data_IF_216076993057
#
_entry.id   IF_216076993057
#
_cell.length_a   1.000
_cell.length_b   1.000
_cell.length_c   1.000
_cell.angle_alpha   90.00
_cell.angle_beta   90.00
_cell.angle_gamma   90.00
#
_symmetry.space_group_name_H-M   'P 1'
#
loop_
_entity.id
_entity.type
_entity.pdbx_description
1 polymer ?
#
# COMPACT_ATOMS: atom_id res chain seq x y z
N UNK A 1 25.40 -50.97 -25.58
CA UNK A 1 25.34 -50.89 -27.21
C UNK A 1 26.26 -51.85 -28.11
N UNK A 2 26.12 -52.73 -29.05
CA UNK A 2 27.55 -53.31 -30.10
C UNK A 2 27.94 -52.37 -30.44
N UNK A 3 29.47 -53.01 -30.67
CA UNK A 3 30.47 -52.50 -31.85
C UNK A 3 30.06 -53.16 -32.97
N UNK A 4 30.02 -51.83 -33.94
CA UNK A 4 29.75 -52.03 -36.01
C UNK A 4 31.08 -51.64 -36.47
N UNK A 5 31.68 -52.24 -37.66
CA UNK A 5 32.50 -51.92 -38.37
C UNK A 5 32.05 -51.19 -39.77
N UNK A 6 32.57 -49.91 -39.75
CA UNK A 6 31.86 -49.19 -41.26
C UNK A 6 33.32 -49.58 -41.87
N UNK A 7 32.72 -49.94 -43.09
CA UNK A 7 33.69 -50.56 -44.09
C UNK A 7 33.22 -49.47 -45.37
N UNK A 8 34.24 -49.17 -46.47
CA UNK A 8 34.08 -48.55 -47.92
C UNK A 8 33.16 -47.39 -48.01
N UNK A 9 33.51 -46.32 -46.59
CA UNK A 9 32.77 -45.38 -46.87
C UNK A 9 34.03 -44.02 -46.82
N UNK A 10 35.22 -44.61 -46.76
CA UNK A 10 36.37 -43.63 -47.25
C UNK A 10 37.30 -43.40 -45.79
N UNK A 11 38.68 -43.22 -46.27
CA UNK A 11 39.50 -43.32 -44.76
C UNK A 11 39.09 -42.54 -43.54
N UNK A 12 38.44 -41.15 -43.46
CA UNK A 12 37.94 -40.59 -43.13
C UNK A 12 36.79 -41.20 -41.55
N UNK A 13 35.92 -42.03 -42.55
CA UNK A 13 34.45 -42.53 -41.75
C UNK A 13 34.51 -44.14 -41.73
N UNK A 14 35.82 -44.99 -42.67
CA UNK A 14 35.58 -46.20 -42.10
C UNK A 14 36.51 -46.48 -40.37
N UNK A 15 35.85 -47.34 -39.61
CA UNK A 15 36.42 -47.44 -38.30
C UNK A 15 35.33 -47.86 -37.46
N UNK A 16 35.83 -48.42 -36.04
CA UNK A 16 34.51 -49.23 -35.39
C UNK A 16 33.84 -47.99 -34.79
N UNK A 17 32.84 -48.50 -34.72
CA UNK A 17 31.65 -47.37 -34.02
C UNK A 17 30.81 -48.04 -33.31
N UNK A 18 30.54 -47.40 -32.00
CA UNK A 18 29.64 -48.07 -30.71
C UNK A 18 28.16 -47.12 -30.95
N UNK A 19 27.19 -48.34 -31.29
CA UNK A 19 26.25 -48.07 -31.89
C UNK A 19 25.28 -47.98 -30.09
N UNK A 20 24.42 -46.60 -30.45
CA UNK A 20 23.81 -45.77 -29.40
C UNK A 20 22.41 -45.63 -29.32
N UNK A 21 21.80 -45.93 -30.69
CA UNK A 21 20.60 -46.21 -30.66
C UNK A 21 20.54 -47.00 -31.87
N UNK A 22 19.28 -47.44 -31.84
CA UNK A 22 18.46 -48.75 -32.80
C UNK A 22 17.00 -48.04 -33.23
N UNK A 23 16.85 -47.82 -34.01
CA UNK A 23 15.05 -47.76 -34.52
C UNK A 23 14.75 -48.30 -35.34
N UNK A 24 13.90 -49.41 -35.54
CA UNK A 24 12.93 -50.43 -36.41
C UNK A 24 11.76 -49.52 -36.86
N UNK A 25 11.82 -49.46 -38.06
CA UNK A 25 10.36 -48.90 -38.89
C UNK A 25 9.84 -49.60 -39.74
N UNK A 26 8.86 -50.54 -39.67
CA UNK A 26 7.86 -51.58 -40.64
C UNK A 26 6.86 -50.45 -41.25
N UNK A 27 7.28 -50.39 -43.02
CA UNK A 27 5.77 -49.96 -43.23
C UNK A 27 5.38 -50.37 -44.92
N UNK A 28 3.95 -50.21 -45.39
CA UNK A 28 3.81 -50.93 -46.43
C UNK A 28 5.24 -50.78 -47.73
N UNK A 29 6.15 -49.14 -47.81
CA UNK A 29 6.22 -49.16 -49.00
C UNK A 29 8.02 -49.73 -48.77
N UNK A 30 8.66 -49.45 -47.49
CA UNK A 30 10.15 -50.15 -47.39
C UNK A 30 10.02 -51.68 -46.25
N UNK A 31 9.18 -51.88 -46.18
CA UNK A 31 9.20 -53.34 -45.35
C UNK A 31 9.80 -52.93 -44.29
N UNK A 32 10.54 -53.70 -43.34
CA UNK A 32 11.64 -53.98 -42.42
C UNK A 32 12.76 -52.90 -42.57
N UNK A 33 12.75 -51.57 -42.40
CA UNK A 33 14.17 -50.95 -42.16
C UNK A 33 14.63 -50.70 -40.22
N UNK A 34 15.86 -50.69 -40.69
CA UNK A 34 17.19 -51.06 -39.57
C UNK A 34 17.88 -49.62 -39.78
N UNK A 35 17.03 -48.99 -38.66
CA UNK A 35 18.45 -47.57 -38.82
C UNK A 35 19.51 -47.37 -37.28
N UNK A 36 20.72 -47.72 -37.76
CA UNK A 36 21.60 -47.68 -36.47
C UNK A 36 21.89 -46.23 -36.65
N UNK A 37 21.77 -45.81 -35.17
CA UNK A 37 22.91 -44.10 -34.91
C UNK A 37 23.83 -44.56 -33.58
N UNK A 38 25.66 -43.55 -34.22
CA UNK A 38 26.69 -44.08 -33.45
C UNK A 38 27.00 -42.82 -32.95
N UNK A 39 27.29 -42.74 -31.87
CA UNK A 39 27.77 -41.28 -31.00
C UNK A 39 27.07 -40.74 -29.98
N UNK A 40 27.60 -39.48 -29.04
CA UNK A 40 26.43 -39.81 -28.04
C UNK A 40 26.08 -38.65 -28.56
N UNK A 41 24.36 -38.03 -28.00
CA UNK A 41 24.19 -37.25 -28.46
C UNK A 41 25.05 -35.72 -28.03
N UNK A 42 24.95 -35.02 -29.08
CA UNK A 42 26.11 -33.46 -28.64
C UNK A 42 25.21 -33.05 -27.64
N UNK A 43 23.85 -33.12 -26.81
CA UNK A 43 23.95 -32.73 -25.46
C UNK A 43 23.70 -33.41 -24.74
N UNK A 44 24.89 -33.27 -23.86
CA UNK A 44 24.94 -33.77 -22.37
C UNK A 44 24.42 -33.80 -21.76
N UNK A 45 23.58 -35.09 -20.62
CA UNK A 45 22.95 -35.54 -19.68
C UNK A 45 22.54 -34.24 -18.47
N UNK A 46 23.63 -33.10 -18.43
CA UNK A 46 23.30 -32.15 -17.34
C UNK A 46 22.84 -30.82 -18.63
N UNK A 47 22.53 -31.07 -19.53
CA UNK A 47 22.32 -30.01 -20.53
C UNK A 47 20.43 -30.22 -20.99
N UNK A 48 20.27 -31.40 -20.62
CA UNK A 48 19.16 -31.74 -20.81
C UNK A 48 17.92 -31.02 -19.60
N UNK A 49 16.56 -30.58 -20.31
CA UNK A 49 15.59 -29.41 -19.33
C UNK A 49 15.73 -29.49 -18.11
N UNK A 50 16.08 -28.31 -17.54
CA UNK A 50 16.84 -28.17 -15.97
C UNK A 50 15.77 -28.90 -15.05
N UNK A 51 16.70 -29.08 -14.36
CA UNK A 51 15.70 -29.55 -12.70
C UNK A 51 14.58 -28.96 -12.43
N UNK A 52 14.55 -28.24 -12.76
CA UNK A 52 13.26 -26.86 -12.42
C UNK A 52 11.62 -27.17 -12.80
N UNK A 53 11.22 -27.19 -12.25
CA UNK A 53 9.76 -27.09 -12.15
C UNK A 53 9.16 -26.41 -13.02
N UNK A 54 8.04 -27.45 -13.80
CA UNK A 54 7.86 -26.34 -14.77
C UNK A 54 6.82 -25.81 -14.81
N UNK A 55 6.71 -24.60 -15.23
CA UNK A 55 5.70 -23.21 -15.02
C UNK A 55 4.05 -23.90 -14.94
N UNK A 56 3.27 -23.46 -13.86
CA UNK A 56 2.05 -24.11 -13.90
C UNK A 56 1.65 -25.33 -13.45
N UNK A 57 2.84 -26.34 -12.98
CA UNK A 57 3.06 -27.28 -13.11
C UNK A 57 2.92 -28.17 -14.19
N UNK A 58 3.40 -27.69 -15.70
CA UNK A 58 2.96 -28.60 -16.89
C UNK A 58 1.25 -28.46 -16.89
N UNK A 59 0.64 -28.27 -16.55
CA UNK A 59 -0.99 -28.36 -16.36
C UNK A 59 -1.64 -27.48 -17.79
N UNK A 60 -1.06 -26.14 -17.64
CA UNK A 60 -1.41 -25.37 -18.59
C UNK A 60 -0.36 -24.76 -19.25
N UNK A 61 -0.02 -23.66 -19.81
CA UNK A 61 0.94 -23.07 -20.58
C UNK A 61 1.42 -21.51 -19.39
N UNK A 62 2.39 -21.47 -18.87
CA UNK A 62 2.37 -20.48 -17.44
C UNK A 62 2.63 -19.10 -18.51
N UNK A 63 2.21 -18.19 -17.51
CA UNK A 63 2.62 -16.57 -17.85
C UNK A 63 3.90 -16.52 -17.27
N UNK A 64 4.83 -16.04 -17.85
CA UNK A 64 6.43 -15.01 -17.44
C UNK A 64 6.08 -14.30 -17.53
N UNK A 65 6.94 -13.42 -15.88
CA UNK A 65 7.06 -11.86 -15.99
C UNK A 65 6.39 -11.58 -15.20
N UNK A 66 6.16 -10.52 -15.57
CA UNK A 66 4.70 -9.14 -14.29
C UNK A 66 3.65 -8.44 -15.18
N UNK A 67 2.58 -8.18 -15.10
CA UNK A 67 1.54 -7.66 -15.90
C UNK A 67 1.09 -7.19 -15.51
N UNK A 68 0.36 -5.87 -16.57
CA UNK A 68 -0.11 -4.95 -16.04
C UNK A 68 -1.65 -5.20 -16.49
N UNK A 69 -2.82 -4.32 -15.17
CA UNK A 69 -3.60 -5.00 -15.56
C UNK A 69 -5.19 -3.41 -14.82
N UNK A 70 -6.24 -4.19 -14.99
CA UNK A 70 -7.17 -2.80 -14.67
C UNK A 70 -8.09 -3.26 -13.97
N UNK A 71 -8.57 -3.02 -12.90
CA UNK A 71 -9.91 -3.20 -11.98
C UNK A 71 -10.79 -3.24 -12.74
N UNK A 72 -11.33 -4.01 -12.31
CA UNK A 72 -12.91 -3.80 -13.14
C UNK A 72 -14.12 -4.51 -11.87
N UNK A 73 -13.88 -4.73 -10.59
CA UNK A 73 -14.70 -4.86 -10.02
C UNK A 73 -14.02 -5.73 -8.65
N UNK A 74 -14.73 -4.91 -7.10
CA UNK A 74 -14.45 -5.07 -6.08
C UNK A 74 -15.14 -6.18 -5.33
N UNK A 75 -16.48 -6.37 -5.50
CA UNK A 75 -17.52 -6.70 -4.56
C UNK A 75 -17.89 -8.11 -5.33
N UNK A 76 -18.40 -9.00 -4.86
CA UNK A 76 -18.96 -10.43 -5.78
C UNK A 76 -18.05 -11.46 -5.97
N UNK A 77 -16.91 -11.01 -5.11
CA UNK A 77 -15.81 -12.72 -4.91
C UNK A 77 -16.64 -13.77 -4.85
N UNK A 78 -16.84 -14.58 -6.05
CA UNK A 78 -17.27 -16.10 -5.86
C UNK A 78 -16.40 -17.25 -4.77
N UNK A 79 -15.29 -17.23 -4.27
CA UNK A 79 -14.92 -17.49 -3.43
C UNK A 79 -14.70 -17.13 -1.75
N UNK A 80 -15.11 -15.52 -1.95
CA UNK A 80 -14.95 -14.93 -1.02
C UNK A 80 -13.94 -14.51 -0.45
N UNK A 81 -12.54 -14.56 -1.03
CA UNK A 81 -11.29 -14.40 -0.21
C UNK A 81 -10.50 -13.35 -0.41
N UNK A 82 -11.75 -12.33 -0.36
CA UNK A 82 -10.96 -10.60 -0.55
C UNK A 82 -10.23 -10.12 -1.74
N UNK A 83 -10.67 -11.28 -2.86
CA UNK A 83 -10.24 -10.64 -3.88
C UNK A 83 -10.86 -9.62 -4.83
N UNK A 84 -9.73 -8.70 -5.86
CA UNK A 84 -10.19 -8.01 -6.68
C UNK A 84 -10.13 -8.33 -7.99
N UNK A 85 -11.32 -7.72 -9.03
CA UNK A 85 -11.07 -8.95 -10.64
C UNK A 85 -10.44 -7.60 -11.27
N UNK A 86 -9.19 -8.59 -12.09
CA UNK A 86 -8.54 -7.43 -12.85
C UNK A 86 -8.49 -8.18 -14.16
N UNK A 87 -8.76 -7.35 -15.06
CA UNK A 87 -8.82 -7.25 -16.49
C UNK A 87 -7.22 -7.28 -17.29
N UNK A 88 -6.95 -7.84 -18.06
CA UNK A 88 -5.38 -7.95 -18.21
C UNK A 88 -5.70 -7.51 -20.19
N UNK A 89 -4.63 -6.80 -20.32
CA UNK A 89 -4.63 -6.27 -22.04
C UNK A 89 -4.71 -7.48 -23.12
N UNK A 90 -3.87 -8.71 -22.58
CA UNK A 90 -3.80 -9.53 -23.68
C UNK A 90 -4.79 -10.49 -23.76
N UNK A 91 -6.11 -10.24 -22.68
CA UNK A 91 -7.09 -11.29 -22.64
C UNK A 91 -8.12 -10.66 -24.03
N UNK A 92 -7.95 -9.82 -24.48
CA UNK A 92 -8.66 -9.12 -25.55
C UNK A 92 -9.96 -8.83 -24.75
N UNK A 93 -11.16 -7.94 -25.82
CA UNK A 93 -12.45 -7.36 -25.30
C UNK A 93 -13.38 -8.43 -24.38
N UNK A 94 -13.63 -9.58 -25.10
CA UNK A 94 -14.70 -10.20 -24.62
C UNK A 94 -14.12 -11.07 -22.80
N UNK A 95 -12.80 -10.62 -22.41
CA UNK A 95 -12.16 -11.55 -21.30
C UNK A 95 -13.16 -10.82 -20.36
N UNK A 96 -13.74 -11.58 -19.26
CA UNK A 96 -14.36 -11.23 -17.90
C UNK A 96 -13.88 -10.92 -17.11
N UNK A 97 -11.85 -11.30 -17.28
CA UNK A 97 -10.70 -11.14 -16.35
C UNK A 97 -10.63 -11.89 -15.37
N UNK A 98 -9.73 -11.45 -13.79
CA UNK A 98 -9.40 -12.95 -13.35
C UNK A 98 -9.70 -12.60 -11.43
N UNK A 99 -10.29 -12.82 -10.76
CA UNK A 99 -9.99 -12.57 -9.67
C UNK A 99 -8.65 -12.83 -8.95
N UNK A 100 -8.07 -11.50 -8.55
CA UNK A 100 -6.83 -11.54 -8.12
C UNK A 100 -6.72 -10.81 -6.39
N UNK A 101 -5.97 -12.01 -5.48
CA UNK A 101 -5.71 -11.51 -4.50
C UNK A 101 -4.35 -10.26 -4.41
N UNK A 102 -4.92 -9.18 -3.26
CA UNK A 102 -4.07 -7.96 -3.15
C UNK A 102 -3.02 -8.23 -1.97
N UNK A 103 -1.36 -7.76 -2.60
CA UNK A 103 -0.58 -8.13 -1.70
C UNK A 103 -0.41 -7.11 -0.64
N UNK A 104 -0.54 -6.81 0.77
CA UNK A 104 -0.64 -5.98 1.62
C UNK A 104 0.72 -5.27 2.23
N UNK A 105 0.81 -4.43 2.94
CA UNK A 105 1.79 -4.00 4.05
C UNK A 105 1.74 -4.78 5.07
N UNK A 106 0.61 -5.30 5.92
CA UNK A 106 0.59 -6.17 6.89
C UNK A 106 -1.60 -6.59 6.69
N UNK A 107 -1.63 -8.09 6.72
CA UNK A 107 -2.55 -8.64 7.08
C UNK A 107 -2.89 -9.44 8.04
N UNK A 108 -3.56 -9.65 9.11
CA UNK A 108 -4.06 -10.67 9.71
C UNK A 108 -5.25 -10.67 10.38
N UNK A 109 -5.63 -11.44 10.81
CA UNK A 109 -7.21 -11.28 11.93
C UNK A 109 -7.45 -10.34 12.40
N UNK A 110 -8.28 -9.26 11.85
CA UNK A 110 -8.63 -8.28 12.42
C UNK A 110 -7.24 -6.89 12.33
N UNK A 111 -6.27 -6.90 11.75
CA UNK A 111 -5.17 -6.06 11.89
C UNK A 111 -4.44 -5.89 10.43
N UNK A 112 -4.15 -5.41 9.97
CA UNK A 112 -3.93 -4.76 8.64
C UNK A 112 -3.76 -3.64 8.32
N UNK A 113 -3.71 -3.11 6.92
CA UNK A 113 -3.47 -1.95 5.90
C UNK A 113 -4.40 -2.74 4.81
N UNK A 114 -5.61 -1.55 4.79
CA UNK A 114 -6.14 -1.84 3.94
C UNK A 114 -6.46 -0.28 3.51
N UNK A 115 -5.99 -0.61 1.84
CA UNK A 115 -5.78 0.18 0.72
C UNK A 115 -6.05 -0.67 -0.74
N UNK A 116 -7.80 -0.84 -0.71
CA UNK A 116 -7.62 -1.42 -2.03
C UNK A 116 -8.18 -0.27 -3.22
N UNK A 117 -7.24 -1.11 -4.36
CA UNK A 117 -7.59 -0.35 -5.74
C UNK A 117 -8.46 0.23 -6.02
N UNK A 118 -9.19 1.15 -6.33
CA UNK A 118 -9.99 1.28 -6.85
C UNK A 118 -10.67 0.73 -8.64
N UNK A 119 -12.14 0.79 -8.74
CA UNK A 119 -12.43 0.98 -10.49
C UNK A 119 -11.65 1.48 -11.59
N UNK A 120 -10.83 0.80 -12.33
CA UNK A 120 -10.14 1.68 -13.14
C UNK A 120 -8.84 2.04 -13.26
N UNK A 121 -8.24 2.08 -11.43
CA UNK A 121 -6.94 1.47 -11.59
C UNK A 121 -5.81 0.76 -11.79
N UNK A 122 -4.65 0.62 -12.37
CA UNK A 122 -3.87 0.15 -13.21
C UNK A 122 -2.87 -0.52 -11.91
N UNK A 123 -2.71 -1.80 -12.27
CA UNK A 123 -1.86 -2.32 -11.22
C UNK A 123 -1.06 -3.48 -12.03
N UNK A 124 -0.01 -3.91 -11.18
CA UNK A 124 1.26 -5.00 -11.16
C UNK A 124 0.65 -6.22 -10.62
N UNK A 125 0.62 -7.25 -11.38
CA UNK A 125 0.49 -8.46 -11.08
C UNK A 125 1.36 -9.41 -11.45
N UNK A 126 1.58 -10.23 -10.61
CA UNK A 126 2.50 -11.47 -10.69
C UNK A 126 1.54 -13.04 -10.92
N UNK A 127 2.24 -14.11 -10.86
CA UNK A 127 1.68 -14.95 -10.49
C UNK A 127 2.29 -16.06 -10.39
N UNK A 128 1.97 -16.90 -9.08
CA UNK A 128 2.39 -17.87 -8.39
C UNK A 128 2.61 -19.06 -9.08
N UNK A 129 3.94 -19.76 -8.92
CA UNK A 129 4.43 -20.40 -10.06
C UNK A 129 4.23 -20.46 -11.48
N UNK A 130 4.28 -19.15 -12.04
CA UNK A 130 4.06 -18.65 -13.55
C UNK A 130 2.71 -19.30 -13.68
N UNK A 131 1.65 -19.80 -12.85
CA UNK A 131 0.05 -19.76 -13.08
C UNK A 131 -0.69 -18.61 -12.97
N UNK A 132 -1.38 -19.14 -14.21
CA UNK A 132 -2.12 -17.90 -14.85
C UNK A 132 -3.90 -17.96 -13.76
N UNK A 133 -3.82 -18.95 -13.30
CA UNK A 133 -4.96 -18.77 -12.44
C UNK A 133 -4.98 -18.42 -10.69
N UNK A 134 -3.45 -18.41 -10.40
CA UNK A 134 -2.93 -17.53 -9.70
C UNK A 134 -2.40 -16.44 -9.35
N UNK A 135 -3.26 -15.71 -9.70
CA UNK A 135 -2.58 -13.80 -10.21
C UNK A 135 -2.68 -13.48 -8.27
N UNK A 136 -1.86 -12.70 -8.46
CA UNK A 136 -1.29 -11.77 -7.24
C UNK A 136 -1.50 -10.64 -7.42
N UNK A 137 -2.16 -9.23 -7.25
CA UNK A 137 -1.86 -8.07 -7.31
C UNK A 137 -0.61 -7.58 -6.29
N UNK A 138 0.80 -7.03 -6.93
CA UNK A 138 1.30 -6.76 -6.19
C UNK A 138 1.55 -5.23 -5.33
N UNK A 139 1.09 -4.69 -6.79
CA UNK A 139 0.83 -2.53 -6.32
C UNK A 139 0.01 -1.89 -7.24
N UNK A 140 -0.55 -0.82 -7.57
CA UNK A 140 -1.13 0.23 -7.87
C UNK A 140 -0.08 1.13 -8.46
N UNK A 141 -0.05 1.25 -10.14
CA UNK A 141 0.53 2.44 -10.63
C UNK A 141 -0.02 3.60 -10.95
N UNK A 142 1.12 4.72 -10.83
CA UNK A 142 0.38 6.30 -11.71
C UNK A 142 1.08 6.22 -12.82
N UNK A 143 0.05 6.69 -13.28
CA UNK A 143 0.53 7.06 -15.11
C UNK A 143 -0.41 8.35 -15.63
N UNK A 144 -0.38 8.72 -16.93
CA UNK A 144 -0.89 10.03 -17.29
C UNK A 144 -2.34 10.18 -17.25
N UNK A 145 -2.76 9.35 -17.41
CA UNK A 145 -4.38 9.13 -16.77
C UNK A 145 -4.84 9.40 -15.49
N UNK A 146 -3.89 8.62 -14.45
CA UNK A 146 -3.88 8.99 -12.68
C UNK A 146 -2.98 9.03 -12.55
N UNK A 147 -2.46 10.56 -12.57
CA UNK A 147 -1.40 11.27 -11.89
C UNK A 147 -1.14 10.64 -10.43
N UNK A 148 0.35 10.60 -9.90
CA UNK A 148 0.56 10.71 -8.74
C UNK A 148 -0.21 11.97 -8.21
N UNK A 149 -0.68 12.06 -6.61
CA UNK A 149 -0.84 12.87 -6.09
C UNK A 149 0.20 14.42 -5.82
N UNK A 150 1.59 14.01 -5.43
CA UNK A 150 2.58 14.76 -5.62
C UNK A 150 3.40 14.64 -7.08
N UNK A 151 4.44 15.31 -7.77
CA UNK A 151 4.85 15.51 -8.72
C UNK A 151 6.25 15.31 -8.41
N UNK A 152 7.17 13.76 -9.16
CA UNK A 152 8.17 13.39 -9.27
C UNK A 152 8.93 14.86 -8.81
N UNK A 153 10.15 14.94 -7.63
CA UNK A 153 11.28 15.99 -7.70
C UNK A 153 12.50 15.30 -7.12
N UNK A 154 13.60 15.76 -7.76
CA UNK A 154 14.82 14.92 -7.69
C UNK A 154 15.01 15.04 -5.59
N UNK A 155 14.82 16.12 -5.23
CA UNK A 155 14.94 15.97 -3.79
C UNK A 155 13.91 15.82 -3.08
N UNK A 156 12.87 15.24 -3.58
CA UNK A 156 11.65 14.24 -2.58
C UNK A 156 11.44 15.02 -1.24
N UNK A 157 11.38 16.50 -0.54
CA UNK A 157 10.59 15.91 0.64
C UNK A 157 9.79 15.77 0.95
N UNK A 158 8.92 15.78 0.10
CA UNK A 158 7.49 16.15 0.45
C UNK A 158 7.22 13.85 0.30
N UNK A 159 6.75 13.45 1.48
CA UNK A 159 6.03 11.80 1.43
C UNK A 159 4.47 12.07 1.68
N UNK A 160 4.31 10.99 1.62
CA UNK A 160 2.12 10.92 2.24
C UNK A 160 1.17 9.79 1.65
N UNK A 161 0.05 9.85 2.43
CA UNK A 161 -1.50 8.98 2.33
C UNK A 161 -1.87 10.22 1.52
N UNK A 162 -2.87 9.83 0.23
CA UNK A 162 -3.25 10.53 -0.07
C UNK A 162 -5.00 9.96 -0.29
N UNK A 163 -5.92 9.91 -0.67
CA UNK A 163 -7.17 9.48 -0.79
C UNK A 163 -8.08 10.01 -1.46
N UNK A 164 -8.97 9.59 -2.67
CA UNK A 164 -9.64 10.16 -3.52
C UNK A 164 -10.79 11.23 -3.13
N UNK A 165 -10.76 11.37 -1.82
CA UNK A 165 -11.70 12.75 -0.92
C UNK A 165 -11.04 13.64 -0.58
N UNK A 166 -9.70 13.70 -1.08
CA UNK A 166 -8.73 15.06 -0.64
C UNK A 166 -8.44 14.80 0.92
N UNK A 167 -8.27 13.83 1.53
CA UNK A 167 -7.87 13.57 2.78
C UNK A 167 -6.46 13.25 2.71
N UNK A 168 -5.22 14.19 2.96
CA UNK A 168 -4.14 13.95 3.32
C UNK A 168 -3.40 13.70 4.30
N UNK A 169 -2.32 12.99 4.59
CA UNK A 169 -1.19 12.37 5.59
C UNK A 169 0.20 12.99 4.83
N UNK A 170 1.05 13.99 5.20
CA UNK A 170 1.89 14.52 4.71
C UNK A 170 3.26 14.59 5.84
N UNK A 171 4.46 14.25 5.36
CA UNK A 171 5.67 14.48 5.66
C UNK A 171 6.16 14.80 5.04
N UNK A 172 7.02 16.64 5.23
CA UNK A 172 8.03 17.15 4.92
C UNK A 172 9.34 17.22 5.31
N UNK A 173 10.39 16.33 4.37
CA UNK A 173 11.71 16.69 5.17
C UNK A 173 12.91 18.28 5.38
N UNK A 174 11.97 18.85 4.27
CA UNK A 174 12.70 20.20 4.06
C UNK A 174 11.98 21.15 5.81
N UNK A 175 10.78 21.03 5.80
CA UNK A 175 10.24 21.91 7.08
C UNK A 175 10.23 20.90 8.38
N UNK A 176 10.66 19.91 7.90
CA UNK A 176 10.94 18.53 9.42
C UNK A 176 9.46 18.59 10.06
N UNK A 177 8.26 18.44 9.16
CA UNK A 177 6.75 18.52 9.30
C UNK A 177 5.81 17.17 9.17
N UNK A 178 4.82 16.86 9.86
CA UNK A 178 3.67 15.99 9.90
C UNK A 178 2.40 17.01 9.69
N UNK A 179 2.20 16.71 9.22
CA UNK A 179 0.21 17.41 8.49
C UNK A 179 -0.54 16.29 8.14
N UNK A 180 -1.43 16.51 8.97
CA UNK A 180 -2.96 15.97 8.02
C UNK A 180 -3.92 16.86 8.06
N UNK A 181 -4.19 16.42 6.69
CA UNK A 181 -5.79 18.02 6.41
C UNK A 181 -6.55 17.55 5.25
N UNK A 182 -7.93 17.63 6.03
CA UNK A 182 -9.34 17.54 5.67
C UNK A 182 -9.31 18.44 3.53
N UNK A 183 -10.41 18.24 2.94
CA UNK A 183 -10.30 18.80 1.77
C UNK A 183 -10.87 20.07 2.45
N UNK A 184 -11.49 20.40 3.42
CA UNK A 184 -12.73 21.38 4.36
C UNK A 184 -11.16 22.64 4.84
N UNK A 185 -10.49 22.21 4.90
CA UNK A 185 -9.08 23.23 5.75
C UNK A 185 -8.82 22.67 7.20
N UNK A 186 -9.22 21.61 7.64
CA UNK A 186 -8.74 21.11 9.19
C UNK A 186 -7.66 20.93 8.77
N UNK A 187 -7.10 20.84 9.83
CA UNK A 187 -5.71 20.27 9.89
C UNK A 187 -5.11 19.96 11.62
N UNK A 188 -4.02 19.15 11.36
CA UNK A 188 -3.34 18.56 12.67
C UNK A 188 -1.95 18.36 12.24
N UNK A 189 -0.99 19.13 13.06
CA UNK A 189 -0.02 19.86 12.07
C UNK A 189 1.11 19.71 13.47
N UNK A 190 2.63 18.95 13.28
CA UNK A 190 3.48 19.12 14.24
C UNK A 190 4.56 19.59 13.11
N UNK A 191 5.47 20.54 13.72
CA UNK A 191 6.36 21.45 13.03
C UNK A 191 7.86 22.06 13.42
N UNK A 192 8.79 21.19 13.23
CA UNK A 192 10.04 22.07 14.11
C UNK A 192 10.41 23.50 12.96
N UNK A 193 9.76 23.65 12.16
CA UNK A 193 9.96 24.98 11.74
C UNK A 193 9.20 26.43 12.28
N UNK A 194 7.98 25.72 12.76
CA UNK A 194 6.85 26.48 13.53
C UNK A 194 6.90 26.54 14.88
N UNK A 195 8.28 25.58 15.27
CA UNK A 195 8.79 24.82 16.68
C UNK A 195 7.08 24.77 17.64
N UNK A 196 5.93 24.24 17.05
CA UNK A 196 4.57 24.09 17.27
C UNK A 196 4.24 22.97 17.17
N UNK A 197 3.04 21.88 17.88
CA UNK A 197 2.15 21.71 17.53
C UNK A 197 0.69 22.62 17.62
N UNK A 198 -0.26 22.27 16.49
CA UNK A 198 -1.42 22.59 16.10
C UNK A 198 -2.28 22.01 15.67
N UNK A 199 -3.75 22.31 15.73
CA UNK A 199 -4.75 22.19 15.45
C UNK A 199 -5.94 22.86 15.56
N UNK A 200 -6.12 22.98 13.46
CA UNK A 200 -7.12 24.21 13.12
C UNK A 200 -8.24 23.53 12.69
N UNK A 201 -9.44 24.24 12.99
CA UNK A 201 -10.76 24.02 12.14
C UNK A 201 -11.23 25.35 11.15
N UNK A 202 -11.82 25.20 10.05
CA UNK A 202 -12.28 26.09 9.19
C UNK A 202 -13.06 27.47 9.72
N UNK A 203 -13.28 27.19 11.22
CA UNK A 203 -14.26 28.45 11.77
C UNK A 203 -13.76 29.37 12.68
N UNK A 204 -12.19 28.61 12.78
CA UNK A 204 -11.10 29.97 13.59
C UNK A 204 -10.87 29.41 14.77
N UNK A 205 -11.41 28.07 15.37
CA UNK A 205 -11.00 27.54 16.77
C UNK A 205 -9.45 26.93 16.47
N UNK A 206 -8.42 26.97 16.81
CA UNK A 206 -7.72 26.73 17.52
C UNK A 206 -6.94 26.19 18.17
N UNK A 207 -5.99 25.01 18.65
CA UNK A 207 -5.23 24.91 19.63
C UNK A 207 -3.61 24.43 19.52
N UNK A 208 -3.52 25.61 19.95
CA UNK A 208 -1.62 25.39 19.53
C UNK A 208 -0.88 25.34 20.93
N UNK A 209 0.57 24.50 20.68
CA UNK A 209 1.61 24.04 21.84
C UNK A 209 2.70 24.59 21.16
N UNK A 210 3.16 25.56 21.85
CA UNK A 210 4.67 26.08 21.18
C UNK A 210 5.90 26.88 22.59
N UNK A 211 6.96 26.82 22.37
CA UNK A 211 7.63 27.78 23.08
C UNK A 211 7.21 28.60 23.85
N UNK A 212 6.25 29.23 23.37
CA UNK A 212 5.49 30.35 24.12
C UNK A 212 4.65 30.15 25.14
N UNK A 213 4.24 28.74 25.16
CA UNK A 213 2.94 28.31 26.12
C UNK A 213 2.15 27.40 25.06
N UNK A 214 0.84 27.27 25.87
CA UNK A 214 -0.28 26.71 24.91
C UNK A 214 -1.63 27.72 24.83
N UNK A 215 -1.93 27.40 23.86
CA UNK A 215 -3.47 28.79 23.51
C UNK A 215 -4.53 27.31 22.76
N UNK A 216 -5.39 28.11 23.38
CA UNK A 216 -7.08 27.26 23.31
C UNK A 216 -7.69 28.43 22.91
N UNK A 217 -8.12 29.03 21.60
CA UNK A 217 -8.86 29.82 20.80
C UNK A 217 -10.64 29.21 20.27
N UNK A 218 -11.39 29.45 20.75
CA UNK A 218 -12.59 29.38 20.26
C UNK A 218 -13.18 30.96 19.73
N UNK A 219 -13.62 30.80 18.39
CA UNK A 219 -14.22 32.11 17.79
C UNK A 219 -16.10 32.22 17.92
N UNK A 220 -16.20 31.08 18.64
CA UNK A 220 -17.72 31.57 19.19
C UNK A 220 -17.90 30.98 20.93
N UNK A 221 -18.06 29.65 21.47
CA UNK A 221 -18.32 29.14 22.48
C UNK A 221 -17.24 28.33 23.22
N UNK A 222 -16.52 28.94 23.88
CA UNK A 222 -15.71 27.58 24.52
C UNK A 222 -16.75 27.17 26.10
N UNK A 223 -16.83 25.62 26.16
CA UNK A 223 -17.71 25.11 26.97
C UNK A 223 -16.47 23.78 28.12
N UNK A 224 -16.37 24.44 29.04
CA UNK A 224 -15.43 23.74 29.94
C UNK A 224 -16.56 22.99 30.69
N UNK A 225 -16.81 21.35 30.93
CA UNK A 225 -17.57 20.67 32.16
C UNK A 225 -17.01 20.05 32.57
N UNK A 226 -16.84 19.12 34.21
CA UNK A 226 -16.58 17.71 34.42
C UNK A 226 -17.66 17.43 35.33
N UNK A 227 -17.40 16.33 35.31
CA UNK A 227 -18.64 14.86 36.53
C UNK A 227 -17.73 15.64 37.67
N UNK A 228 -16.66 15.22 38.26
CA UNK A 228 -15.93 15.72 39.27
C UNK A 228 -15.05 17.29 39.10
N UNK A 229 -13.64 17.55 39.40
CA UNK A 229 -13.17 18.64 40.36
C UNK A 229 -12.89 19.32 38.31
N UNK A 230 -12.95 20.48 38.53
CA UNK A 230 -12.11 21.34 37.33
C UNK A 230 -11.16 22.27 38.44
N UNK A 231 -9.64 21.99 38.65
CA UNK A 231 -8.70 22.77 39.35
C UNK A 231 -8.11 23.55 38.00
N UNK A 232 -7.40 24.87 38.46
CA UNK A 232 -7.17 25.83 37.68
C UNK A 232 -6.14 26.84 38.92
N UNK A 233 -4.90 26.63 38.65
CA UNK A 233 -3.59 27.09 39.02
C UNK A 233 -2.56 27.51 38.52
N UNK A 234 -2.61 28.69 38.99
CA UNK A 234 -0.66 29.47 38.11
C UNK A 234 -0.64 30.71 39.19
N UNK A 235 0.68 31.00 38.65
CA UNK A 235 1.24 32.16 39.83
C UNK A 235 0.32 33.22 39.72
N UNK A 236 0.25 33.52 38.64
CA UNK A 236 -1.32 34.75 37.96
C UNK A 236 -2.04 34.29 37.67
N UNK A 237 -3.43 34.44 37.56
CA UNK A 237 -4.95 33.95 36.88
C UNK A 237 -5.56 34.95 36.37
N UNK A 238 -5.68 35.36 35.52
CA UNK A 238 -6.44 36.50 35.00
C UNK A 238 -8.04 36.11 34.57
N UNK A 239 -8.90 36.37 35.01
CA UNK A 239 -10.07 36.41 34.70
C UNK A 239 -10.96 37.91 34.04
N UNK A 240 -10.90 37.53 32.66
CA UNK A 240 -11.69 38.97 31.98
C UNK A 240 -12.92 38.31 30.95
N UNK A 241 -14.17 39.17 31.49
CA UNK A 241 -15.54 39.09 31.10
C UNK A 241 -16.27 40.30 30.43
N UNK A 242 -16.00 41.00 28.69
CA UNK A 242 -16.31 41.97 28.28
C UNK A 242 -17.59 42.31 28.60
N UNK A 243 -18.91 41.24 28.56
CA UNK A 243 -20.01 41.71 28.99
C UNK A 243 -20.63 40.99 30.67
N UNK A 244 -20.01 40.18 30.65
CA UNK A 244 -20.82 39.57 32.60
C UNK A 244 -19.69 38.66 32.45
N UNK A 245 -19.47 38.36 34.05
CA UNK A 245 -18.56 37.37 34.11
C UNK A 245 -19.50 36.76 35.38
N UNK A 246 -20.14 34.92 35.29
CA UNK A 246 -20.58 34.93 36.28
C UNK A 246 -20.04 33.35 37.21
N UNK A 247 -20.34 33.35 38.63
CA UNK A 247 -19.55 32.51 38.84
C UNK A 247 -20.45 32.09 40.02
N UNK A 248 -20.90 30.53 39.64
CA UNK A 248 -22.07 30.42 40.90
C UNK A 248 -21.89 29.04 41.62
N UNK A 249 -21.46 29.10 42.91
CA UNK A 249 -21.78 27.60 43.85
C UNK A 249 -22.95 27.24 44.30
N UNK A 250 -23.69 25.83 43.84
CA UNK A 250 -24.53 25.35 44.46
C UNK A 250 -24.95 25.37 46.13
N UNK A 251 -24.10 24.27 46.56
CA UNK A 251 -23.49 24.56 48.05
C UNK A 251 -23.02 25.60 48.61
N UNK A 252 -21.62 26.01 48.43
CA UNK A 252 -20.76 27.30 48.18
C UNK A 252 -20.20 27.86 47.59
N UNK A 253 -19.64 28.81 47.63
CA UNK A 253 -18.71 29.60 47.00
C UNK A 253 -17.76 30.20 48.03
N UNK A 254 -16.35 30.41 47.36
CA UNK A 254 -15.54 30.94 48.62
C UNK A 254 -14.50 31.56 47.67
N UNK A 255 -14.05 33.16 48.29
CA UNK A 255 -12.65 33.68 47.28
C UNK A 255 -12.27 34.01 48.90
N UNK A 256 -10.71 33.99 48.75
CA UNK A 256 -10.19 33.81 49.88
C UNK A 256 -8.44 34.36 49.45
N UNK A 257 -8.11 35.45 50.51
CA UNK A 257 -6.87 35.76 50.15
C UNK A 257 -6.07 36.37 51.54
N UNK A 258 -4.50 35.64 51.11
CA UNK A 258 -3.68 35.85 52.92
C UNK A 258 -3.25 37.15 52.39
N UNK A 259 -3.63 37.82 51.92
CA UNK A 259 -3.38 39.78 51.50
C UNK A 259 -4.51 40.60 51.26
N UNK A 260 -4.49 41.19 50.78
CA UNK A 260 -5.89 42.20 50.22
C UNK A 260 -6.41 41.72 49.33
N UNK A 261 -7.58 41.86 49.49
CA UNK A 261 -8.74 41.04 48.33
C UNK A 261 -9.27 42.25 48.08
N UNK A 262 -9.40 43.13 46.95
CA UNK A 262 -10.09 44.02 46.55
C UNK A 262 -11.14 43.87 45.44
N UNK A 263 -12.49 44.31 45.52
CA UNK A 263 -13.89 44.04 45.05
C UNK A 263 -14.29 45.22 44.90
N UNK A 264 -14.56 45.96 43.42
CA UNK A 264 -14.79 46.88 42.64
C UNK A 264 -16.15 47.22 42.13
N UNK A 265 -17.05 47.89 41.95
CA UNK A 265 -17.90 48.08 41.56
C UNK A 265 -18.26 49.28 42.12
N UNK A 266 -19.60 49.73 40.84
CA UNK A 266 -20.53 50.80 40.91
C UNK A 266 -21.68 50.51 42.31
N UNK A 267 -22.30 49.60 42.44
CA UNK A 267 -23.09 48.79 43.12
C UNK A 267 -22.36 46.96 43.83
N UNK A 268 -21.56 47.17 45.29
CA UNK A 268 -21.87 45.74 45.44
C UNK A 268 -22.98 45.67 46.24
N UNK A 269 -23.53 44.45 46.12
CA UNK A 269 -24.53 43.51 46.97
C UNK A 269 -24.24 42.70 47.82
N UNK A 270 -24.45 42.55 49.28
CA UNK A 270 -23.87 41.34 50.00
C UNK A 270 -25.13 41.27 51.12
N UNK A 271 -25.29 39.96 50.98
CA UNK A 271 -26.81 39.10 51.58
C UNK A 271 -26.29 38.39 52.62
#
# INVERSE_FOLDING_TARGET
GDLVSLVNFGDRFDGIAFVTSVKHELNSQNGWLTTLKFGLDPNAFSKQDNVESDPATSLIPGIKGLQIGKITALERDPAEEFRVKVEFPIMGEASEGIWARLANLDAGPGRGVYFIPEIGDEVIVGFVNEDPRDAVILGSLFSNAHPAPLSPADDNPQKGIFTRSGLKMVFDDDSISIKIETPKGKTLQISEEDEAITIWDENGNHFQMSNQGIDLFSSNRLSLKAAGDIEIEGVNVDITAQAQLKAEGSASASLQSSGTTEVKGSIVQIN
#
